data_IF_151346386660
#
_entry.id   IF_151346386660
#
_cell.length_a   1.000
_cell.length_b   1.000
_cell.length_c   1.000
_cell.angle_alpha   90.00
_cell.angle_beta   90.00
_cell.angle_gamma   90.00
#
_symmetry.space_group_name_H-M   'P 1'
#
loop_
_entity.id
_entity.type
_entity.pdbx_description
1 polymer ?
#
# COMPACT_ATOMS: atom_id res chain seq x y z
N UNK A 1 37.75 -16.61 2.52
CA UNK A 1 36.28 -17.42 3.38
C UNK A 1 35.99 -17.14 4.69
N UNK A 2 37.02 -16.82 5.79
CA UNK A 2 36.73 -16.10 6.91
C UNK A 2 35.98 -14.96 7.00
N UNK A 3 35.94 -13.83 5.90
CA UNK A 3 35.11 -12.45 5.90
C UNK A 3 33.85 -12.48 5.33
N UNK A 4 33.54 -14.31 4.57
CA UNK A 4 32.19 -14.25 3.87
C UNK A 4 31.12 -14.90 4.32
N UNK A 5 32.04 -15.41 5.46
CA UNK A 5 31.47 -16.20 6.94
C UNK A 5 30.86 -14.91 8.01
N UNK A 6 31.64 -13.94 7.69
CA UNK A 6 31.97 -13.19 8.97
C UNK A 6 30.44 -11.95 8.47
N UNK A 7 30.43 -12.13 6.73
CA UNK A 7 28.96 -11.38 6.27
C UNK A 7 27.48 -12.05 6.07
N UNK A 8 27.68 -13.52 5.94
CA UNK A 8 26.75 -14.24 6.14
C UNK A 8 26.20 -14.27 7.55
N UNK A 9 26.80 -14.41 8.85
CA UNK A 9 26.56 -14.50 9.91
C UNK A 9 25.65 -12.71 10.58
N UNK A 10 26.74 -11.87 9.53
CA UNK A 10 26.05 -10.35 9.96
C UNK A 10 24.66 -10.01 8.86
N UNK A 11 24.83 -11.12 8.12
CA UNK A 11 23.20 -10.97 7.43
C UNK A 11 22.05 -11.55 7.68
N UNK A 12 22.58 -12.47 8.57
CA UNK A 12 21.59 -13.30 9.21
C UNK A 12 20.89 -12.90 10.43
N UNK A 13 21.53 -11.77 10.89
CA UNK A 13 21.38 -11.14 12.39
C UNK A 13 20.18 -10.18 11.96
N UNK A 14 19.89 -9.81 10.41
CA UNK A 14 19.08 -8.77 9.60
C UNK A 14 17.91 -9.94 9.38
N UNK A 15 17.34 -10.84 10.24
CA UNK A 15 15.90 -11.68 10.19
C UNK A 15 14.64 -10.65 10.83
N UNK A 16 14.36 -10.34 9.93
CA UNK A 16 12.98 -9.12 10.65
C UNK A 16 12.37 -9.93 10.73
N UNK A 17 11.52 -10.07 12.03
CA UNK A 17 10.78 -10.59 12.73
C UNK A 17 9.80 -10.44 11.96
N UNK A 18 9.23 -11.25 11.12
CA UNK A 18 8.00 -11.39 10.42
C UNK A 18 6.92 -11.09 11.62
N UNK A 19 6.20 -9.85 11.78
CA UNK A 19 5.01 -9.78 12.79
C UNK A 19 3.67 -10.21 11.97
N UNK A 20 3.48 -11.51 11.83
CA UNK A 20 2.44 -12.29 11.00
C UNK A 20 1.61 -11.91 12.71
N UNK A 21 1.22 -11.17 13.28
CA UNK A 21 -0.20 -10.73 14.07
C UNK A 21 -1.64 -10.55 13.59
N UNK A 22 -2.28 -10.37 13.76
CA UNK A 22 -3.53 -9.79 13.69
C UNK A 22 -3.45 -8.39 13.44
N UNK A 23 -3.71 -7.37 12.67
CA UNK A 23 -4.30 -5.77 13.06
C UNK A 23 -5.52 -5.45 12.79
N UNK A 24 -6.24 -5.21 14.22
CA UNK A 24 -7.54 -4.36 13.90
C UNK A 24 -7.28 -3.16 13.88
N UNK A 25 -7.53 -2.78 12.64
CA UNK A 25 -7.75 -1.08 12.21
C UNK A 25 -9.14 -0.64 12.92
N UNK A 26 -9.29 0.87 13.34
CA UNK A 26 -10.55 1.31 14.09
C UNK A 26 -10.95 2.28 13.17
N UNK A 27 -12.34 2.42 13.05
CA UNK A 27 -12.73 3.84 12.15
C UNK A 27 -11.92 5.23 12.78
N UNK A 28 -11.50 5.42 13.86
CA UNK A 28 -10.64 6.67 14.16
C UNK A 28 -8.81 6.33 13.24
N UNK A 29 -9.06 5.45 12.98
CA UNK A 29 -7.00 5.06 12.17
C UNK A 29 -6.19 4.48 13.77
N UNK A 30 -6.76 4.29 14.76
CA UNK A 30 -5.43 3.56 15.35
C UNK A 30 -6.03 1.81 15.33
N UNK A 31 -4.95 1.91 14.75
CA UNK A 31 -4.53 -0.04 14.60
C UNK A 31 -3.52 -0.80 15.96
N UNK A 32 -4.52 -1.83 16.37
CA UNK A 32 -4.19 -2.86 17.47
C UNK A 32 -3.88 -4.11 16.85
N UNK A 33 -2.21 -4.04 17.16
CA UNK A 33 -1.78 -5.32 17.32
C UNK A 33 -2.48 -6.73 17.89
N UNK A 34 -3.36 -7.82 17.71
CA UNK A 34 -4.10 -8.53 18.59
C UNK A 34 -4.20 -9.73 17.82
N UNK A 35 -4.40 -11.07 18.89
CA UNK A 35 -4.98 -12.46 17.99
C UNK A 35 -6.07 -12.53 18.38
N UNK A 36 -6.91 -12.76 17.30
CA UNK A 36 -8.69 -12.77 17.39
C UNK A 36 -9.01 -13.87 18.23
N UNK A 37 -9.73 -14.18 18.70
CA UNK A 37 -10.65 -15.50 19.02
C UNK A 37 -11.67 -15.37 18.79
N UNK A 38 -13.04 -15.03 18.33
CA UNK A 38 -13.75 -15.17 18.02
C UNK A 38 -14.06 -13.62 17.40
N UNK A 39 -15.32 -13.78 16.01
CA UNK A 39 -15.61 -12.91 15.67
C UNK A 39 -17.31 -13.25 15.20
N UNK A 40 -17.97 -12.15 16.49
CA UNK A 40 -19.38 -12.80 16.28
C UNK A 40 -20.03 -11.77 15.33
N UNK A 41 -21.73 -11.96 15.76
CA UNK A 41 -22.50 -11.29 14.64
C UNK A 41 -22.27 -9.32 15.35
N UNK A 42 -22.10 -9.43 16.02
CA UNK A 42 -22.03 -7.77 16.89
C UNK A 42 -20.69 -6.89 17.63
N UNK A 43 -19.66 -8.15 17.78
CA UNK A 43 -18.48 -7.92 18.58
C UNK A 43 -17.47 -8.82 18.06
N UNK A 44 -16.11 -8.26 18.20
CA UNK A 44 -14.71 -9.32 17.99
C UNK A 44 -14.08 -8.86 18.94
N UNK A 45 -13.97 -10.20 19.69
CA UNK A 45 -12.90 -11.11 20.89
C UNK A 45 -12.11 -11.09 20.23
N UNK A 46 -10.80 -10.30 21.28
CA UNK A 46 -9.39 -10.67 21.33
C UNK A 46 -8.84 -10.12 21.96
N UNK A 47 -7.30 -10.78 21.77
CA UNK A 47 -6.32 -10.63 22.94
C UNK A 47 -5.21 -9.79 22.39
N UNK A 48 -4.64 -8.86 23.02
CA UNK A 48 -3.51 -7.89 22.55
C UNK A 48 -2.11 -8.60 22.57
N UNK A 49 -1.43 -8.25 21.66
CA UNK A 49 -0.67 -8.97 21.18
C UNK A 49 0.59 -9.08 21.87
N UNK A 50 0.69 -7.69 23.11
CA UNK A 50 1.48 -7.62 24.27
C UNK A 50 1.48 -8.43 25.27
N UNK A 51 0.30 -8.99 25.39
CA UNK A 51 0.36 -10.09 27.04
C UNK A 51 -0.91 -11.02 26.36
N UNK A 52 -0.60 -12.06 25.31
CA UNK A 52 -1.35 -13.14 25.21
C UNK A 52 -1.76 -14.31 26.14
N UNK A 53 -1.48 -13.70 27.61
CA UNK A 53 -2.09 -14.65 28.21
C UNK A 53 -2.68 -13.30 29.26
N UNK A 54 -2.99 -12.48 28.92
CA UNK A 54 -3.74 -11.42 29.71
C UNK A 54 -5.36 -11.92 29.24
N UNK A 55 -6.40 -10.53 29.67
CA UNK A 55 -7.52 -10.88 29.33
C UNK A 55 -8.34 -10.79 28.33
N UNK A 56 -9.50 -11.45 27.64
CA UNK A 56 -10.06 -11.20 26.53
C UNK A 56 -10.81 -9.78 26.88
N UNK A 57 -10.21 -9.33 25.39
CA UNK A 57 -11.32 -7.61 25.01
C UNK A 57 -12.07 -8.06 23.93
N UNK A 58 -13.15 -7.19 24.08
CA UNK A 58 -14.11 -7.07 22.68
C UNK A 58 -14.61 -5.83 22.47
N UNK A 59 -14.33 -5.71 21.09
CA UNK A 59 -14.68 -4.41 20.73
C UNK A 59 -16.21 -4.28 19.90
N UNK A 60 -16.99 -3.58 19.47
CA UNK A 60 -17.98 -3.33 18.55
C UNK A 60 -17.52 -3.64 16.76
N UNK A 61 -18.03 -4.22 16.47
CA UNK A 61 -17.85 -3.97 14.67
C UNK A 61 -18.12 -3.05 14.00
N UNK A 62 -19.11 -2.11 14.63
CA UNK A 62 -19.46 -0.85 14.37
C UNK A 62 -17.98 0.25 14.44
N UNK A 63 -17.45 0.04 15.67
CA UNK A 63 -16.24 1.02 15.98
C UNK A 63 -14.67 0.32 14.90
N UNK A 64 -14.93 -0.94 14.16
CA UNK A 64 -13.86 -1.58 13.73
C UNK A 64 -14.33 -1.18 12.01
N UNK A 65 -13.18 -0.67 11.51
CA UNK A 65 -12.92 -0.82 9.85
C UNK A 65 -12.58 -1.65 9.37
N UNK A 66 -11.80 -2.27 9.72
CA UNK A 66 -11.21 -3.39 8.94
C UNK A 66 -10.11 -4.49 9.90
N UNK A 67 -10.36 -5.87 9.89
CA UNK A 67 -9.37 -6.57 10.50
C UNK A 67 -8.48 -7.57 9.55
N UNK A 68 -7.20 -7.27 9.63
CA UNK A 68 -6.26 -7.74 9.17
C UNK A 68 -5.97 -9.57 9.45
N UNK A 69 -6.17 -10.79 8.85
CA UNK A 69 -5.60 -11.67 9.53
C UNK A 69 -4.15 -11.85 9.23
N UNK A 70 -3.25 -12.41 10.01
CA UNK A 70 -1.81 -12.85 9.92
C UNK A 70 -1.95 -13.64 8.66
N UNK A 71 -2.95 -14.55 7.95
CA UNK A 71 -2.27 -15.10 6.61
C UNK A 71 -2.83 -14.27 5.76
N UNK A 72 -2.65 -13.02 6.23
CA UNK A 72 -3.03 -11.54 4.56
C UNK A 72 -4.84 -11.44 4.31
N UNK A 73 -5.93 -12.33 4.79
CA UNK A 73 -6.80 -12.07 4.81
C UNK A 73 -7.40 -11.21 5.45
N UNK A 74 -8.72 -10.47 4.93
CA UNK A 74 -9.07 -9.00 5.90
C UNK A 74 -10.63 -9.64 5.72
N UNK A 75 -11.22 -8.89 6.00
CA UNK A 75 -12.79 -8.70 6.86
C UNK A 75 -12.59 -7.06 6.79
N UNK A 76 -13.73 -6.49 5.96
CA UNK A 76 -13.91 -4.91 6.38
C UNK A 76 -15.19 -4.85 7.01
N UNK A 77 -15.51 -3.99 7.71
CA UNK A 77 -16.44 -3.73 8.61
C UNK A 77 -17.33 -2.22 8.10
N UNK A 78 -17.58 -2.25 6.46
CA UNK A 78 -18.92 -0.97 6.38
C UNK A 78 -19.99 -0.82 6.71
N UNK A 79 -20.44 -0.21 7.25
CA UNK A 79 -21.77 0.07 7.50
C UNK A 79 -22.31 0.03 6.62
N UNK A 80 -22.71 -0.67 5.88
CA UNK A 80 -23.31 -0.45 5.01
C UNK A 80 -25.05 0.07 5.06
N UNK A 81 -24.76 1.10 4.84
CA UNK A 81 -26.37 1.59 4.47
C UNK A 81 -27.19 0.81 4.21
N UNK A 82 -28.58 0.50 5.30
CA UNK A 82 -29.16 -0.30 4.81
C UNK A 82 -30.29 -0.12 3.62
N UNK A 83 -30.28 -0.25 2.53
CA UNK A 83 -31.24 0.11 1.58
C UNK A 83 -32.40 0.45 1.35
N UNK A 84 -33.22 1.31 2.24
CA UNK A 84 -34.26 2.13 1.82
C UNK A 84 -34.32 2.63 0.59
N UNK A 85 -35.49 2.66 -0.18
CA UNK A 85 -35.55 3.34 -1.64
C UNK A 85 -35.99 4.54 -1.08
N UNK A 86 -35.89 5.83 -1.26
CA UNK A 86 -36.50 7.11 -1.45
C UNK A 86 -36.00 7.88 -1.81
N UNK A 87 -36.36 8.71 -2.93
CA UNK A 87 -36.82 9.92 -3.62
C UNK A 87 -34.97 10.99 -3.38
N UNK A 88 -34.63 10.65 -5.10
CA UNK A 88 -34.15 11.66 -5.68
C UNK A 88 -34.84 13.07 -5.11
N UNK A 89 -34.10 13.80 -4.79
CA UNK A 89 -33.78 15.66 -4.72
C UNK A 89 -32.38 15.67 -4.13
N UNK A 90 -31.75 16.18 -4.64
CA UNK A 90 -30.55 17.59 -4.42
C UNK A 90 -30.15 17.74 -3.11
N UNK A 91 -29.19 17.02 -2.67
CA UNK A 91 -28.55 17.96 -2.10
C UNK A 91 -26.88 17.94 -2.21
N UNK A 92 -26.72 18.89 -2.97
CA UNK A 92 -25.35 19.49 -3.63
C UNK A 92 -24.72 19.81 -3.06
N UNK A 93 -23.44 18.87 -2.26
CA UNK A 93 -22.13 19.01 -1.61
C UNK A 93 -21.51 20.17 -1.83
N UNK A 94 -21.09 21.30 -0.79
CA UNK A 94 -20.33 22.16 -0.74
C UNK A 94 -19.25 22.04 -2.02
N UNK A 95 -19.50 22.67 -2.97
CA UNK A 95 -18.35 22.91 -3.97
C UNK A 95 -17.06 23.49 -3.39
N UNK A 96 -15.91 22.83 -3.03
CA UNK A 96 -14.61 23.68 -2.13
C UNK A 96 -13.87 23.86 -3.39
N UNK A 97 -13.59 25.71 -3.57
CA UNK A 97 -12.62 25.84 -5.08
C UNK A 97 -10.91 25.13 -4.09
N UNK A 98 -10.54 25.10 -5.30
CA UNK A 98 -9.39 23.85 -5.16
C UNK A 98 -7.61 24.69 -4.95
N UNK A 99 -8.09 26.16 -5.14
CA UNK A 99 -7.06 27.08 -5.60
C UNK A 99 -6.91 28.29 -4.36
N UNK A 100 -5.79 27.36 -3.45
CA UNK A 100 -4.94 28.18 -2.22
C UNK A 100 -4.67 27.26 -1.23
N UNK A 101 -3.06 26.42 -1.58
CA UNK A 101 -2.39 26.00 -0.43
C UNK A 101 -1.55 26.71 0.19
N UNK A 102 -1.21 26.95 1.26
CA UNK A 102 -0.17 27.48 2.03
C UNK A 102 0.45 26.54 2.84
N UNK A 103 1.32 26.41 3.01
CA UNK A 103 2.18 25.42 3.47
C UNK A 103 3.05 26.10 4.84
N UNK A 104 2.44 25.85 6.12
CA UNK A 104 3.18 26.41 7.61
C UNK A 104 3.70 24.76 8.31
N UNK A 105 4.45 25.65 8.44
CA UNK A 105 5.32 24.42 9.31
C UNK A 105 4.77 23.99 11.21
N UNK A 106 4.14 22.63 11.28
CA UNK A 106 3.85 22.62 12.62
C UNK A 106 2.66 22.45 12.43
N UNK A 107 1.49 22.57 11.72
CA UNK A 107 -0.12 22.22 11.40
C UNK A 107 0.02 20.81 10.77
N UNK A 108 -1.12 20.04 11.28
CA UNK A 108 -1.59 18.76 10.58
C UNK A 108 -2.46 19.34 9.06
N UNK A 109 -1.48 18.92 8.19
CA UNK A 109 -2.24 18.80 6.86
C UNK A 109 -3.54 18.94 6.84
N UNK A 110 -4.45 20.13 6.39
CA UNK A 110 -5.84 20.40 6.19
C UNK A 110 -6.14 18.89 5.22
N UNK A 111 -7.01 18.12 5.08
CA UNK A 111 -7.21 16.76 4.67
C UNK A 111 -7.90 17.07 3.31
N UNK A 112 -7.94 18.29 2.97
CA UNK A 112 -8.40 18.52 1.31
C UNK A 112 -7.23 18.30 0.83
N UNK A 113 -7.08 17.06 0.14
CA UNK A 113 -6.46 16.95 -0.95
C UNK A 113 -7.04 15.59 -1.68
N UNK A 114 -7.01 15.63 -2.67
CA UNK A 114 -8.25 14.12 -3.72
C UNK A 114 -7.00 12.75 -3.28
N UNK A 115 -8.34 11.71 -3.25
CA UNK A 115 -7.65 10.60 -3.35
C UNK A 115 -6.24 10.15 -3.49
N UNK A 116 -5.51 9.75 -3.03
CA UNK A 116 -3.95 9.09 -3.23
C UNK A 116 -4.03 8.20 -4.24
N UNK A 117 -2.81 7.83 -5.16
CA UNK A 117 -3.42 6.88 -6.08
C UNK A 117 -1.89 5.81 -4.75
N UNK A 118 -2.67 4.56 -4.77
CA UNK A 118 -1.39 3.51 -4.22
C UNK A 118 -0.87 3.03 -5.24
N UNK A 119 -1.40 3.11 -6.73
CA UNK A 119 -0.78 2.52 -8.01
C UNK A 119 0.42 3.95 -8.30
N UNK A 120 0.28 4.94 -8.59
CA UNK A 120 0.82 6.41 -8.61
C UNK A 120 1.81 6.42 -7.87
N UNK A 121 1.97 6.33 -6.76
CA UNK A 121 2.90 6.25 -5.46
C UNK A 121 3.70 5.01 -6.10
N UNK A 122 3.87 4.19 -6.12
CA UNK A 122 4.37 2.88 -6.23
C UNK A 122 5.19 3.10 -7.97
N UNK A 123 4.44 3.10 -8.60
CA UNK A 123 5.06 3.55 -10.08
C UNK A 123 6.10 4.55 -10.25
N UNK A 124 5.16 6.23 -9.17
CA UNK A 124 6.84 7.25 -9.35
C UNK A 124 7.83 6.33 -8.17
N UNK A 125 8.10 5.37 -7.42
CA UNK A 125 9.11 5.17 -6.56
C UNK A 125 9.97 3.88 -7.52
N UNK A 126 9.16 3.38 -8.58
CA UNK A 126 9.98 2.66 -9.57
C UNK A 126 10.90 3.36 -10.56
N UNK A 127 10.82 4.43 -11.09
CA UNK A 127 11.25 5.89 -11.57
C UNK A 127 12.61 6.37 -11.22
N UNK A 128 12.29 6.81 -9.39
CA UNK A 128 12.66 7.63 -8.86
C UNK A 128 12.30 6.93 -7.34
N UNK A 129 13.23 6.05 -6.57
CA UNK A 129 13.39 5.60 -5.12
C UNK A 129 12.88 6.55 -4.37
N UNK A 130 12.21 6.38 -2.87
CA UNK A 130 11.65 7.13 -2.53
C UNK A 130 10.47 8.47 -3.17
N UNK A 131 11.02 8.73 -4.19
CA UNK A 131 9.57 9.69 -5.19
C UNK A 131 7.93 9.36 -4.55
N UNK A 132 7.60 8.30 -4.18
CA UNK A 132 6.22 7.84 -4.27
C UNK A 132 5.82 8.50 -2.79
N UNK A 133 6.69 8.03 -1.79
CA UNK A 133 6.72 8.96 -0.31
C UNK A 133 6.43 10.33 -0.15
N UNK A 134 8.14 10.68 -0.85
CA UNK A 134 7.80 12.32 -1.32
C UNK A 134 6.21 12.82 -1.61
N UNK A 135 5.60 12.19 -2.79
CA UNK A 135 4.27 12.63 -3.24
C UNK A 135 3.60 12.05 -2.16
N UNK A 136 3.08 11.39 -1.45
CA UNK A 136 2.52 11.05 0.04
C UNK A 136 3.20 11.62 1.12
N UNK A 137 3.87 13.00 1.00
CA UNK A 137 4.16 13.55 2.29
C UNK A 137 5.01 13.15 3.23
N UNK A 138 5.86 11.64 3.16
CA UNK A 138 6.75 11.05 3.83
C UNK A 138 7.73 11.24 3.37
N UNK A 139 8.28 12.60 3.83
CA UNK A 139 9.30 13.14 3.47
C UNK A 139 10.89 12.53 3.86
N UNK A 140 10.76 12.14 5.26
CA UNK A 140 11.53 10.66 5.90
C UNK A 140 11.72 9.76 5.17
N UNK A 141 10.67 9.12 5.06
CA UNK A 141 10.96 7.62 4.09
C UNK A 141 11.28 7.93 2.70
N UNK A 142 11.26 8.86 1.86
CA UNK A 142 11.52 9.22 0.49
C UNK A 142 12.86 9.39 0.87
N UNK A 143 13.82 9.88 1.90
CA UNK A 143 15.14 10.33 1.73
C UNK A 143 15.70 9.13 2.55
N UNK A 144 15.11 8.32 3.15
CA UNK A 144 15.77 6.96 3.58
C UNK A 144 15.97 5.98 2.73
N UNK A 145 14.84 5.75 1.22
CA UNK A 145 14.81 4.83 0.06
C UNK A 145 15.82 5.47 -1.04
N UNK A 146 15.55 6.97 -0.84
CA UNK A 146 16.61 7.80 -2.11
C UNK A 146 17.79 7.65 -1.72
N UNK A 147 18.41 8.15 -0.87
CA UNK A 147 19.41 7.93 0.18
C UNK A 147 20.64 6.30 0.34
N UNK A 148 19.70 4.86 0.69
CA UNK A 148 20.15 3.62 0.94
C UNK A 148 19.93 3.54 -0.83
N UNK A 149 19.49 3.61 -1.78
CA UNK A 149 19.56 3.21 -3.28
C UNK A 149 20.62 4.10 -3.62
N UNK A 150 21.43 5.11 -3.72
CA UNK A 150 22.70 6.28 -3.72
C UNK A 150 23.73 5.13 -2.95
N UNK A 151 23.60 4.67 -1.72
CA UNK A 151 24.58 4.22 -1.32
C UNK A 151 25.00 2.78 -1.95
N UNK A 152 23.90 1.88 -2.22
CA UNK A 152 24.03 0.81 -3.13
C UNK A 152 24.72 0.79 -4.45
N UNK A 153 24.53 2.23 -5.20
CA UNK A 153 25.20 1.94 -6.19
C UNK A 153 26.37 2.71 -6.02
N UNK A 154 26.81 3.58 -4.81
CA UNK A 154 28.53 3.43 -4.45
C UNK A 154 29.38 2.74 -3.98
N UNK A 155 28.37 1.66 -3.41
CA UNK A 155 29.55 0.46 -3.33
C UNK A 155 29.28 -0.69 -4.70
N UNK A 156 28.81 -0.19 -5.68
CA UNK A 156 28.57 -1.29 -7.15
C UNK A 156 29.85 -0.53 -7.71
N UNK A 157 29.65 1.05 -7.76
CA UNK A 157 30.72 1.72 -8.38
C UNK A 157 32.25 1.72 -8.20
N UNK A 158 32.05 1.04 -6.85
CA UNK A 158 33.48 1.09 -6.02
C UNK A 158 33.85 -0.31 -5.64
N UNK A 159 33.55 -0.74 -6.27
CA UNK A 159 33.72 -2.57 -6.18
C UNK A 159 34.74 -3.01 -6.95
N UNK A 160 35.54 -3.48 -5.98
CA UNK A 160 37.44 -4.27 -6.07
C UNK A 160 36.99 -5.78 -6.57
N UNK A 161 35.85 -6.23 -6.18
CA UNK A 161 35.57 -7.63 -6.64
C UNK A 161 34.12 -7.60 -7.27
N UNK A 162 33.77 -8.71 -7.48
CA UNK A 162 32.23 -8.74 -8.49
C UNK A 162 31.24 -9.11 -7.60
N UNK A 163 31.66 -9.96 -6.30
CA UNK A 163 31.01 -10.40 -5.28
C UNK A 163 30.40 -8.96 -4.45
N UNK A 164 31.26 -7.64 -4.66
CA UNK A 164 30.78 -6.53 -3.90
C UNK A 164 30.21 -5.86 -5.10
N UNK A 165 30.32 -5.70 -6.50
CA UNK A 165 28.84 -5.57 -7.54
C UNK A 165 28.07 -6.28 -7.26
N UNK A 166 28.01 -7.18 -7.38
CA UNK A 166 26.59 -8.38 -7.34
C UNK A 166 25.77 -7.58 -5.76
N UNK A 167 26.58 -7.75 -4.64
CA UNK A 167 25.81 -7.16 -3.36
C UNK A 167 25.07 -5.85 -3.50
N UNK A 168 26.35 -4.93 -4.09
CA UNK A 168 25.46 -3.37 -4.15
C UNK A 168 24.50 -3.61 -5.44
N UNK A 169 24.28 -4.26 -6.51
CA UNK A 169 23.47 -4.54 -7.29
C UNK A 169 21.79 -5.41 -7.12
N UNK A 170 22.35 -6.52 -6.45
CA UNK A 170 20.98 -6.71 -5.22
C UNK A 170 20.56 -5.92 -4.44
N UNK A 171 21.42 -5.63 -3.31
CA UNK A 171 20.55 -4.63 -2.56
C UNK A 171 19.73 -3.53 -2.75
N UNK A 172 20.44 -2.49 -4.09
CA UNK A 172 19.61 -1.18 -4.94
C UNK A 172 18.36 -2.70 -5.53
N UNK A 173 18.11 -3.53 -5.93
CA UNK A 173 16.94 -3.64 -6.09
C UNK A 173 15.74 -3.93 -5.17
N UNK A 174 16.39 -4.14 -4.00
CA UNK A 174 15.84 -4.57 -2.75
C UNK A 174 14.64 -3.19 -2.15
N UNK A 175 16.33 -2.39 -2.35
CA UNK A 175 15.74 -1.22 -1.61
C UNK A 175 14.63 -0.56 -2.66
N UNK A 176 14.95 -0.62 -4.03
CA UNK A 176 13.79 -0.54 -4.91
C UNK A 176 12.26 -0.82 -4.99
N UNK A 177 12.65 -2.03 -4.78
CA UNK A 177 10.91 -3.06 -4.19
C UNK A 177 10.61 -2.26 -3.58
N UNK A 178 11.23 -2.54 -1.74
CA UNK A 178 11.04 -2.00 -0.52
C UNK A 178 10.04 -0.27 -1.02
N UNK A 179 10.75 0.42 -1.16
CA UNK A 179 10.45 1.94 -1.89
C UNK A 179 9.04 1.64 -2.10
N UNK A 180 9.06 0.70 -3.17
CA UNK A 180 7.61 1.15 -4.24
C UNK A 180 6.90 0.63 -3.86
N UNK A 181 6.72 -1.00 -2.72
CA UNK A 181 5.82 -1.59 -1.56
C UNK A 181 5.08 -0.53 -0.66
N UNK A 182 6.37 0.22 0.06
CA UNK A 182 5.94 1.39 1.22
C UNK A 182 5.19 1.94 0.55
N UNK A 183 5.76 3.42 -0.95
CA UNK A 183 5.01 4.28 -0.87
C UNK A 183 3.65 3.85 -1.44
N UNK A 184 2.64 2.54 -2.00
CA UNK A 184 2.02 2.02 -1.61
C UNK A 184 1.20 1.89 -0.60
N UNK A 185 1.63 1.20 0.37
CA UNK A 185 1.30 1.34 1.46
C UNK A 185 0.67 2.43 2.09
N UNK A 186 1.67 3.72 2.10
CA UNK A 186 1.33 4.93 2.80
C UNK A 186 0.10 5.95 2.10
N UNK A 187 0.24 5.84 0.89
CA UNK A 187 -0.86 6.58 0.11
C UNK A 187 -2.60 5.21 0.45
N UNK A 188 -2.39 4.26 0.55
CA UNK A 188 -3.34 3.41 1.37
C UNK A 188 -3.61 3.84 2.18
N UNK A 189 -2.90 3.95 3.37
CA UNK A 189 -2.99 4.64 4.46
C UNK A 189 -3.48 6.13 5.01
N UNK A 190 -2.64 7.01 3.84
CA UNK A 190 -3.26 8.58 4.30
C UNK A 190 -4.41 8.13 3.27
N UNK A 191 -5.10 7.73 2.58
CA UNK A 191 -6.61 7.56 2.12
C UNK A 191 -7.53 6.47 2.96
N UNK A 192 -6.85 6.06 4.11
CA UNK A 192 -8.06 5.51 5.04
C UNK A 192 -7.92 6.48 6.17
N UNK A 193 -6.95 7.63 6.25
CA UNK A 193 -7.01 8.57 7.49
C UNK A 193 -7.93 9.78 7.14
N UNK A 194 -8.07 9.58 5.61
CA UNK A 194 -8.83 10.98 5.41
C UNK A 194 -10.12 10.12 4.91
N UNK A 195 -10.54 9.23 4.75
CA UNK A 195 -11.59 8.51 5.10
C UNK A 195 -12.60 8.15 4.51
N UNK A 196 -11.56 7.78 3.15
CA UNK A 196 -11.96 7.32 1.54
C UNK A 196 -11.61 6.00 1.87
N UNK A 197 -13.14 5.51 0.79
CA UNK A 197 -12.98 3.86 1.32
C UNK A 197 -12.10 3.70 0.23
N UNK A 198 -11.85 2.36 0.58
CA UNK A 198 -10.38 1.84 -0.19
C UNK A 198 -11.47 1.12 -1.80
N UNK A 199 -11.01 1.43 -2.38
CA UNK A 199 -12.32 0.51 -4.02
C UNK A 199 -11.36 -0.87 -3.57
N UNK A 200 -12.14 -1.83 -3.84
CA UNK A 200 -11.29 -2.82 -3.14
C UNK A 200 -11.20 -3.58 -4.02
N UNK A 201 -11.08 -3.29 -5.08
CA UNK A 201 -10.35 -3.93 -6.76
C UNK A 201 -9.45 -3.13 -7.75
N UNK A 202 -7.91 -2.93 -7.34
CA UNK A 202 -7.13 -2.32 -8.40
C UNK A 202 -6.83 -3.84 -8.95
N UNK A 203 -7.18 -3.17 -9.97
CA UNK A 203 -6.96 -4.62 -11.31
C UNK A 203 -6.10 -4.16 -12.77
N UNK A 204 -5.34 -5.20 -12.87
CA UNK A 204 -4.96 -4.99 -14.67
C UNK A 204 -5.61 -6.38 -15.29
N UNK A 205 -6.65 -5.75 -15.91
CA UNK A 205 -7.66 -7.01 -17.01
C UNK A 205 -7.17 -6.83 -18.34
N UNK A 206 -6.68 -7.76 -18.55
CA UNK A 206 -5.69 -8.19 -19.34
C UNK A 206 -6.42 -9.02 -20.42
N UNK A 207 -7.18 -8.66 -21.86
CA UNK A 207 -7.81 -9.47 -22.40
C UNK A 207 -7.68 -9.61 -23.93
N UNK A 208 -7.34 -10.70 -24.49
CA UNK A 208 -7.24 -10.73 -25.52
C UNK A 208 -8.10 -10.66 -26.85
N UNK A 209 -7.93 -9.82 -27.28
CA UNK A 209 -8.70 -9.35 -27.99
C UNK A 209 -8.79 -9.74 -29.79
N UNK A 210 -9.82 -10.09 -30.26
CA UNK A 210 -9.56 -10.31 -32.03
C UNK A 210 -10.17 -8.91 -32.51
N UNK A 211 -9.70 -8.22 -33.27
CA UNK A 211 -10.22 -6.94 -34.34
C UNK A 211 -10.75 -7.86 -35.10
N UNK A 212 -12.51 -7.16 -35.27
CA UNK A 212 -13.21 -7.01 -36.63
C UNK A 212 -12.54 -6.82 -37.84
N UNK A 213 -12.22 -6.91 -38.69
CA UNK A 213 -11.65 -5.90 -40.14
C UNK A 213 -12.96 -4.86 -40.43
N UNK A 214 -12.57 -3.64 -40.87
CA UNK A 214 -13.45 -3.07 -40.98
C UNK A 214 -13.69 -2.73 -42.16
N UNK A 215 -12.99 -3.72 -43.21
CA UNK A 215 -13.51 -3.96 -44.55
C UNK A 215 -14.00 -5.70 -45.21
N UNK A 216 -15.00 -5.78 -45.71
CA UNK A 216 -15.74 -6.99 -45.62
C UNK A 216 -15.06 -7.83 -47.03
N UNK A 217 -14.43 -7.12 -47.75
CA UNK A 217 -13.88 -7.52 -48.83
C UNK A 217 -12.16 -7.70 -48.88
N UNK A 218 -11.58 -8.08 -48.36
CA UNK A 218 -10.09 -8.73 -47.59
C UNK A 218 -10.00 -10.05 -46.99
N UNK A 219 -8.86 -10.91 -47.60
CA UNK A 219 -8.90 -12.12 -47.28
C UNK A 219 -8.92 -12.04 -45.87
N UNK A 220 -8.99 -13.46 -45.12
CA UNK A 220 -9.28 -13.88 -44.14
C UNK A 220 -8.00 -13.68 -43.09
N UNK A 221 -7.69 -12.62 -42.79
CA UNK A 221 -6.42 -12.22 -41.92
C UNK A 221 -6.89 -11.70 -40.67
N UNK A 222 -7.28 -12.10 -39.26
CA UNK A 222 -7.64 -11.87 -38.47
C UNK A 222 -6.29 -11.20 -37.27
N UNK A 223 -6.65 -9.81 -36.55
CA UNK A 223 -5.75 -9.39 -36.43
C UNK A 223 -6.02 -9.31 -34.66
N UNK A 224 -4.55 -9.94 -34.13
CA UNK A 224 -4.92 -10.34 -33.00
C UNK A 224 -4.30 -8.90 -32.17
N UNK A 225 -5.39 -8.25 -30.91
CA UNK A 225 -4.35 -7.34 -29.94
C UNK A 225 -4.73 -7.74 -28.78
N UNK A 226 -4.27 -6.87 -27.59
CA UNK A 226 -4.73 -7.14 -26.69
C UNK A 226 -5.34 -5.75 -25.80
N UNK A 227 -6.19 -5.59 -25.04
CA UNK A 227 -6.93 -5.20 -24.31
C UNK A 227 -6.22 -4.47 -22.67
N UNK A 228 -5.61 -3.44 -22.60
CA UNK A 228 -5.32 -3.03 -21.40
C UNK A 228 -6.58 -2.40 -20.30
N UNK A 229 -7.14 -2.90 -19.75
CA UNK A 229 -8.04 -2.33 -18.63
C UNK A 229 -7.40 -2.22 -17.30
N UNK A 230 -7.33 -0.82 -16.96
CA UNK A 230 -6.54 -0.09 -15.93
C UNK A 230 -7.87 0.21 -14.79
N UNK A 231 -7.87 -0.68 -13.37
CA UNK A 231 -9.39 0.24 -13.04
C UNK A 231 -8.26 0.57 -11.54
N UNK A 232 -8.78 2.03 -11.03
CA UNK A 232 -8.26 2.15 -9.58
C UNK A 232 -9.24 3.06 -8.70
#
# INVERSE_FOLDING_TARGET
MKRILFIIVVLGLFTTTSFAQDIITKKNGEDIAAKISEVTHTEVRYKRFDNLEGPIFSILKSEILMIRYANGTKDIFNEEASQQPADANNVQLPKVNPDTYTYTFGNPINPVGGKKSAWGAGIASLFIPGLGQFINGDIGGGFLFLGGNIVCNLVRLNAQNDSMALLGLLGGLTVNICSIINAAQIAKRVNIARGYQLANNTYLQIQPTIIPQSNLLAGNDYAYGMNFRVAF
#
